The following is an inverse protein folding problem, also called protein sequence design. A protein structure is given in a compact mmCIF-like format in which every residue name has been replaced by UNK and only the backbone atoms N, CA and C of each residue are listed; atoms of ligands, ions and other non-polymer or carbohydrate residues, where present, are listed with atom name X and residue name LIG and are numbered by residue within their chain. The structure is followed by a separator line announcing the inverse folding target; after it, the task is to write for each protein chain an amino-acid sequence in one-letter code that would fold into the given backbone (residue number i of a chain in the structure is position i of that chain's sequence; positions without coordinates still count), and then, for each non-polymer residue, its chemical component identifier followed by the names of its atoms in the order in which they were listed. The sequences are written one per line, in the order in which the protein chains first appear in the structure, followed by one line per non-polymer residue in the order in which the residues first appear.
data_IF_040642046136
#
_entry.id   IF_040642046136
#
_cell.length_a   1.000
_cell.length_b   1.000
_cell.length_c   1.000
_cell.angle_alpha   90.00
_cell.angle_beta   90.00
_cell.angle_gamma   90.00
#
_symmetry.space_group_name_H-M   'P 1'
#
loop_
_entity.id
_entity.type
_entity.pdbx_description
1 polymer ?
#
# COMPACT_ATOMS: atom_id res chain seq x y z
N UNK A 1 -13.97 4.64 -0.60
CA UNK A 1 -14.61 3.70 -0.87
C UNK A 1 -14.55 2.12 -0.70
N UNK A 2 -15.31 1.75 -0.05
CA UNK A 2 -15.03 0.32 0.37
C UNK A 2 -14.16 -0.93 -0.64
N UNK A 3 -13.79 -1.71 -0.22
CA UNK A 3 -13.23 -3.02 -1.10
C UNK A 3 -13.50 -4.42 -0.68
N UNK A 4 -14.26 -4.99 -1.61
CA UNK A 4 -14.72 -6.65 -1.00
C UNK A 4 -13.96 -7.31 -2.44
N UNK A 5 -13.20 -8.10 -1.69
CA UNK A 5 -12.19 -9.23 -2.25
C UNK A 5 -13.26 -10.95 -1.73
N UNK A 6 -13.79 -11.67 -3.20
CA UNK A 6 -14.60 -12.85 -2.79
C UNK A 6 -13.65 -13.82 -3.37
N UNK A 7 -13.74 -14.94 -2.47
CA UNK A 7 -13.31 -16.19 -3.10
C UNK A 7 -11.91 -16.28 -3.97
N UNK A 8 -10.72 -15.55 -4.21
CA UNK A 8 -9.74 -14.88 -5.10
C UNK A 8 -8.91 -16.56 -5.08
N UNK A 9 -8.48 -16.75 -5.85
CA UNK A 9 -8.26 -18.15 -6.27
C UNK A 9 -6.78 -17.92 -7.60
N UNK A 10 -5.20 -18.16 -7.12
CA UNK A 10 -4.46 -18.32 -8.42
C UNK A 10 -3.69 -19.45 -8.19
N UNK A 11 -3.50 -19.93 -9.83
CA UNK A 11 -2.09 -20.76 -9.32
C UNK A 11 -1.38 -20.22 -10.61
N UNK A 12 0.08 -20.93 -10.85
CA UNK A 12 1.02 -20.37 -11.26
C UNK A 12 1.78 -21.12 -11.30
N UNK A 13 2.00 -22.32 -12.20
CA UNK A 13 3.06 -23.16 -12.93
C UNK A 13 2.34 -24.76 -12.36
N UNK A 14 0.91 -24.73 -12.00
CA UNK A 14 1.05 -26.01 -10.89
C UNK A 14 0.61 -25.96 -9.56
N UNK A 15 1.27 -24.94 -9.18
CA UNK A 15 1.32 -23.87 -7.89
C UNK A 15 0.28 -23.66 -7.54
N UNK A 16 -0.83 -23.84 -5.95
CA UNK A 16 -1.52 -22.69 -5.78
C UNK A 16 -0.78 -21.38 -5.16
N UNK A 17 -1.08 -20.39 -5.55
CA UNK A 17 -0.29 -19.05 -4.89
C UNK A 17 -1.64 -18.31 -3.83
N UNK A 18 -2.68 -18.04 -4.59
CA UNK A 18 -4.06 -18.06 -3.51
C UNK A 18 -5.03 -19.11 -3.79
N UNK A 19 -6.00 -19.18 -2.06
CA UNK A 19 -7.00 -20.05 -1.99
C UNK A 19 -7.93 -19.67 -1.82
N UNK A 20 -9.04 -19.73 -2.54
CA UNK A 20 -10.35 -19.03 -1.57
C UNK A 20 -10.12 -17.80 -0.36
N UNK A 21 -9.63 -16.65 -1.08
CA UNK A 21 -9.49 -15.69 -0.78
C UNK A 21 -10.11 -14.37 -0.43
N UNK A 22 -10.44 -14.34 0.70
CA UNK A 22 -11.99 -13.45 0.81
C UNK A 22 -11.55 -12.11 1.99
N UNK A 23 -12.09 -11.13 2.23
CA UNK A 23 -12.15 -10.19 2.61
C UNK A 23 -12.45 -9.01 2.34
N UNK A 24 -13.51 -8.31 3.22
CA UNK A 24 -14.08 -6.80 2.88
C UNK A 24 -13.25 -5.87 3.98
N UNK A 25 -13.42 -4.20 3.50
CA UNK A 25 -12.53 -3.68 4.48
C UNK A 25 -13.39 -2.12 4.16
N UNK A 26 -13.82 -1.51 4.80
CA UNK A 26 -14.65 -0.87 5.19
C UNK A 26 -13.79 1.06 4.82
N UNK A 27 -14.59 1.84 3.69
CA UNK A 27 -14.24 2.51 3.46
C UNK A 27 -13.20 3.67 4.31
N UNK A 28 -12.04 3.96 4.03
CA UNK A 28 -10.92 4.99 4.91
C UNK A 28 -10.17 3.74 6.03
N UNK A 29 -10.04 2.62 5.90
CA UNK A 29 -9.43 1.87 6.40
C UNK A 29 -8.35 1.32 6.12
N UNK A 30 -7.43 0.98 7.05
CA UNK A 30 -5.84 0.20 6.35
C UNK A 30 -6.05 -1.13 6.43
N UNK A 31 -6.08 -2.31 5.61
CA UNK A 31 -5.50 -3.97 6.06
C UNK A 31 -4.15 -3.82 5.89
N UNK A 32 -3.37 -4.29 6.72
CA UNK A 32 -2.02 -4.74 6.81
C UNK A 32 -2.06 -6.04 6.55
N UNK A 33 -1.66 -6.67 5.89
CA UNK A 33 -1.60 -7.88 5.27
C UNK A 33 -0.07 -8.69 5.55
N UNK A 34 0.30 -9.15 6.81
CA UNK A 34 1.83 -9.73 6.95
C UNK A 34 1.39 -11.09 6.42
N UNK A 35 3.27 -11.78 6.28
CA UNK A 35 3.01 -12.76 6.00
C UNK A 35 4.20 -13.02 5.28
N UNK A 36 5.18 -14.44 5.18
CA UNK A 36 6.73 -14.34 4.76
C UNK A 36 6.73 -14.08 3.06
N UNK A 37 7.91 -13.86 2.90
CA UNK A 37 8.27 -13.74 1.82
C UNK A 37 8.11 -14.97 0.56
N UNK A 38 7.29 -14.44 -0.62
CA UNK A 38 6.78 -15.51 -1.47
C UNK A 38 5.27 -16.03 -1.38
N UNK A 39 4.60 -15.94 0.07
CA UNK A 39 3.24 -16.23 0.47
C UNK A 39 2.75 -15.43 -0.63
N UNK A 40 2.48 -14.71 -1.75
CA UNK A 40 1.27 -14.47 -2.49
C UNK A 40 0.58 -13.31 -2.28
N UNK A 41 1.41 -12.06 -1.33
CA UNK A 41 0.91 -10.77 -1.03
C UNK A 41 0.89 -9.91 -2.15
N UNK A 42 2.72 -9.38 -3.13
CA UNK A 42 2.44 -9.11 -3.78
C UNK A 42 1.23 -9.48 -5.18
N UNK A 43 1.46 -10.95 -4.95
CA UNK A 43 0.00 -10.83 -6.19
C UNK A 43 -1.09 -10.75 -6.19
N UNK A 44 -1.62 -11.09 -4.37
CA UNK A 44 -3.02 -10.43 -4.22
C UNK A 44 -2.93 -8.96 -4.55
N UNK A 45 -1.96 -7.99 -4.10
CA UNK A 45 -2.06 -6.41 -4.60
C UNK A 45 -2.13 -6.37 -6.62
N UNK A 46 -1.53 -7.28 -7.09
CA UNK A 46 -1.47 -7.13 -8.05
C UNK A 46 -3.13 -7.62 -9.41
N UNK A 47 -4.04 -8.63 -8.30
CA UNK A 47 -5.30 -8.76 -8.94
C UNK A 47 -6.09 -8.14 -8.53
N UNK A 48 -5.91 -7.65 -6.95
CA UNK A 48 -7.08 -6.24 -6.95
C UNK A 48 -6.63 -4.77 -8.03
N UNK A 49 -4.83 -4.63 -8.45
CA UNK A 49 -5.09 -3.52 -9.42
C UNK A 49 -4.97 -3.86 -10.50
N UNK A 50 -5.40 -4.66 -11.11
CA UNK A 50 -5.65 -5.67 -12.33
C UNK A 50 -4.47 -6.00 -13.20
N UNK A 51 -3.48 -5.66 -12.57
CA UNK A 51 -1.91 -6.22 -13.44
C UNK A 51 -1.83 -7.42 -13.57
N UNK A 52 -2.78 -8.55 -12.97
CA UNK A 52 -2.76 -9.86 -12.94
C UNK A 52 -4.24 -10.01 -12.91
N UNK A 53 -4.28 -11.25 -13.65
CA UNK A 53 -5.71 -12.22 -13.24
C UNK A 53 -5.96 -12.87 -12.67
N UNK A 54 -7.10 -13.52 -12.01
CA UNK A 54 -7.71 -14.58 -10.86
C UNK A 54 -7.85 -15.84 -11.90
N UNK A 55 -7.71 -16.64 -11.51
CA UNK A 55 -7.66 -18.17 -12.05
C UNK A 55 -10.22 -17.71 -11.43
N UNK A 56 -10.19 -17.65 -10.37
CA UNK A 56 -11.71 -17.36 -9.98
C UNK A 56 -11.84 -16.73 -8.82
N UNK A 57 -12.72 -15.93 -8.34
CA UNK A 57 -13.27 -14.86 -7.58
C UNK A 57 -13.80 -13.42 -8.34
N UNK A 58 -14.20 -12.89 -7.59
CA UNK A 58 -14.73 -11.46 -7.58
C UNK A 58 -13.79 -10.62 -6.85
N UNK A 59 -13.48 -9.47 -7.11
CA UNK A 59 -13.21 -8.11 -6.59
C UNK A 59 -14.12 -6.89 -6.89
N UNK A 60 -14.89 -6.20 -5.58
CA UNK A 60 -15.62 -5.14 -6.37
C UNK A 60 -15.38 -3.83 -5.25
N UNK A 61 -15.16 -2.72 -5.40
CA UNK A 61 -14.42 -1.03 -5.27
C UNK A 61 -15.70 -0.25 -5.23
N UNK A 62 -16.09 -0.06 -4.31
CA UNK A 62 -16.59 0.76 -3.94
C UNK A 62 -18.62 0.25 -4.57
N UNK A 63 -18.76 -0.90 -4.30
CA UNK A 63 -20.05 -1.73 -5.18
C UNK A 63 -19.82 -1.69 -6.38
N UNK A 64 -19.02 -1.41 -7.24
CA UNK A 64 -18.72 -1.78 -8.75
C UNK A 64 -17.81 -2.95 -8.52
N UNK A 65 -18.31 -4.31 -9.12
CA UNK A 65 -17.43 -5.56 -9.95
C UNK A 65 -16.26 -4.81 -10.72
N UNK A 66 -15.20 -4.88 -10.89
CA UNK A 66 -13.84 -4.61 -11.20
C UNK A 66 -13.30 -5.81 -11.84
N UNK A 67 -13.53 -6.83 -11.34
CA UNK A 67 -12.87 -8.33 -11.53
C UNK A 67 -12.33 -8.23 -12.99
N UNK A 68 -13.49 -8.34 -14.00
CA UNK A 68 -12.51 -7.97 -15.70
C UNK A 68 -12.17 -6.14 -16.01
N UNK A 69 -12.22 -5.44 -15.04
CA UNK A 69 -11.78 -4.18 -15.48
C UNK A 69 -10.20 -3.78 -15.70
N UNK A 70 -10.00 -3.10 -16.58
CA UNK A 70 -8.55 -2.91 -16.73
C UNK A 70 -7.91 -1.97 -15.94
N UNK A 71 -6.51 -2.20 -15.54
CA UNK A 71 -5.84 -1.39 -14.08
C UNK A 71 -6.41 0.01 -14.29
N UNK A 72 -6.30 0.78 -15.31
CA UNK A 72 -6.92 2.32 -15.85
C UNK A 72 -8.12 2.75 -15.26
N UNK A 73 -9.34 2.12 -15.18
CA UNK A 73 -10.67 1.97 -14.80
C UNK A 73 -10.71 1.62 -13.62
N UNK A 74 -9.95 0.65 -13.13
CA UNK A 74 -10.30 0.48 -11.74
C UNK A 74 -10.73 1.36 -9.96
N UNK A 75 -9.61 2.82 -10.32
CA UNK A 75 -9.71 3.68 -9.66
C UNK A 75 -8.62 3.06 -8.29
N UNK A 76 -7.68 2.23 -8.60
CA UNK A 76 -6.70 1.70 -7.46
C UNK A 76 -5.50 2.02 -8.38
N UNK A 77 -4.59 2.32 -6.94
CA UNK A 77 -3.62 2.92 -7.23
C UNK A 77 -2.33 2.02 -6.64
N UNK A 78 -1.54 1.76 -7.58
CA UNK A 78 -0.50 0.57 -6.70
C UNK A 78 0.57 1.09 -6.77
N UNK A 79 0.92 1.34 -5.72
CA UNK A 79 2.86 1.38 -5.33
C UNK A 79 3.91 0.64 -4.99
N UNK A 80 4.49 0.33 -5.72
CA UNK A 80 5.77 -0.28 -5.59
C UNK A 80 6.92 -0.69 -4.32
N UNK A 81 7.61 -1.75 -4.01
CA UNK A 81 8.44 -1.29 -3.12
C UNK A 81 9.62 -0.45 -3.61
N UNK A 82 10.11 -0.61 -4.88
CA UNK A 82 10.75 0.48 -5.46
C UNK A 82 10.04 2.17 -5.93
N UNK A 83 10.33 3.22 -5.65
CA UNK A 83 9.91 4.35 -5.79
C UNK A 83 9.86 5.23 -7.15
N UNK A 84 9.45 4.02 -8.37
CA UNK A 84 9.17 4.24 -10.07
C UNK A 84 8.63 5.70 -10.31
N UNK A 85 9.97 6.45 -10.04
CA UNK A 85 9.45 7.67 -10.67
C UNK A 85 9.63 7.60 -12.63
N UNK A 86 9.16 8.91 -13.02
CA UNK A 86 9.56 9.30 -14.57
C UNK A 86 11.01 9.88 -14.55
N UNK A 87 11.68 9.25 -14.81
CA UNK A 87 13.31 9.83 -14.72
C UNK A 87 13.28 10.92 -15.62
N UNK A 88 12.54 11.38 -17.05
CA UNK A 88 12.36 12.83 -17.75
C UNK A 88 11.66 13.66 -17.08
N UNK A 89 11.10 13.41 -15.92
CA UNK A 89 10.22 14.35 -15.27
C UNK A 89 10.68 14.97 -13.98
N UNK A 90 10.77 16.25 -13.54
CA UNK A 90 11.26 17.01 -12.59
C UNK A 90 9.98 16.25 -11.56
N UNK A 91 10.24 16.96 -10.17
CA UNK A 91 9.42 16.62 -9.05
C UNK A 91 8.13 16.66 -9.02
N UNK A 92 7.87 18.09 -9.57
CA UNK A 92 6.39 18.79 -9.07
C UNK A 92 5.94 17.93 -10.61
N UNK A 93 6.63 17.75 -12.00
CA UNK A 93 6.24 17.39 -12.91
C UNK A 93 5.08 15.79 -12.95
N UNK A 94 5.96 14.69 -11.80
CA UNK A 94 5.73 13.81 -11.27
C UNK A 94 4.64 13.87 -10.79
N UNK A 95 4.35 15.00 -9.62
CA UNK A 95 3.13 14.88 -9.01
C UNK A 95 1.96 15.33 -9.51
N UNK A 96 2.53 16.32 -10.35
CA UNK A 96 1.34 16.53 -11.39
C UNK A 96 1.05 15.72 -12.69
N UNK A 97 1.48 14.60 -12.84
CA UNK A 97 1.61 13.90 -14.15
C UNK A 97 0.01 13.17 -13.93
N UNK A 98 -0.53 12.37 -13.17
CA UNK A 98 -1.65 11.76 -13.36
C UNK A 98 -2.97 12.57 -13.15
N UNK A 99 -2.70 13.83 -12.79
CA UNK A 99 -4.06 15.06 -13.18
C UNK A 99 -3.79 14.84 -14.40
N UNK A 100 -3.01 15.44 -14.75
CA UNK A 100 -2.53 16.21 -16.49
C UNK A 100 -3.30 15.18 -17.66
N UNK A 101 -2.55 13.55 -17.26
CA UNK A 101 -3.25 12.12 -17.87
C UNK A 101 -4.72 12.64 -17.92
N UNK A 102 -5.70 12.83 -16.83
CA UNK A 102 -7.03 12.54 -16.67
C UNK A 102 -7.41 14.02 -17.03
N UNK A 103 -6.58 14.75 -17.93
CA UNK A 103 -7.31 16.53 -18.70
C UNK A 103 -7.58 17.60 -17.62
N UNK A 104 -7.12 17.20 -15.99
CA UNK A 104 -7.23 18.24 -15.28
C UNK A 104 -6.40 19.66 -15.90
N UNK A 105 -7.12 21.10 -16.04
CA UNK A 105 -5.88 21.88 -16.29
C UNK A 105 -4.63 22.30 -15.76
N UNK A 106 -3.45 22.37 -16.50
CA UNK A 106 -2.48 22.70 -16.31
C UNK A 106 -2.06 23.39 -14.98
N UNK A 107 -2.42 24.82 -14.74
CA UNK A 107 -2.46 25.24 -13.62
C UNK A 107 -3.23 25.00 -12.31
N UNK A 108 -4.18 24.47 -12.49
CA UNK A 108 -4.86 24.01 -11.49
C UNK A 108 -3.74 22.58 -11.07
N UNK A 109 -3.58 21.28 -11.81
CA UNK A 109 -2.44 20.08 -11.91
C UNK A 109 -0.97 20.69 -10.91
N UNK A 110 -1.08 21.92 -11.30
CA UNK A 110 0.64 22.63 -10.66
C UNK A 110 0.35 22.98 -9.64
N UNK A 111 -0.94 23.73 -9.20
CA UNK A 111 -0.98 24.47 -7.73
C UNK A 111 -1.49 22.83 -6.67
N UNK A 112 -2.02 21.91 -6.83
CA UNK A 112 -2.28 20.73 -5.97
C UNK A 112 -0.68 20.26 -6.27
N UNK A 113 0.00 19.99 -7.36
CA UNK A 113 1.45 20.01 -6.73
C UNK A 113 2.16 20.27 -5.96
N UNK A 114 1.90 21.36 -6.24
CA UNK A 114 2.72 22.51 -5.20
C UNK A 114 2.47 22.24 -3.76
N UNK A 115 1.16 22.05 -3.41
CA UNK A 115 0.56 22.32 -2.14
C UNK A 115 0.85 20.39 -1.42
N UNK A 116 1.20 19.71 -2.54
CA UNK A 116 1.89 18.00 -1.66
C UNK A 116 2.94 18.15 -1.25
N UNK A 117 3.98 19.34 -2.08
CA UNK A 117 5.26 19.20 -1.80
C UNK A 117 5.12 20.53 -0.33
N UNK A 118 4.56 20.83 -0.06
CA UNK A 118 4.53 21.39 0.81
C UNK A 118 4.06 19.90 2.27
N UNK A 119 3.35 19.29 1.90
CA UNK A 119 2.68 18.20 2.95
C UNK A 119 3.75 17.24 2.66
N UNK A 120 4.35 16.67 2.42
CA UNK A 120 5.84 15.63 1.96
C UNK A 120 7.13 16.83 2.36
N UNK A 121 7.20 17.96 2.75
CA UNK A 121 8.75 18.51 2.95
C UNK A 121 9.64 18.59 1.86
N UNK A 122 9.16 18.63 0.41
CA UNK A 122 9.80 18.63 -0.87
C UNK A 122 9.83 20.17 -1.34
N UNK A 123 9.46 20.97 -0.81
CA UNK A 123 9.32 22.29 -1.84
C UNK A 123 10.96 23.06 -2.25
N UNK A 124 12.36 22.61 -1.63
CA UNK A 124 13.27 22.79 -1.95
C UNK A 124 13.24 21.97 -3.16
N UNK A 125 12.95 21.01 -3.67
CA UNK A 125 13.24 19.77 -4.23
C UNK A 125 12.90 19.68 -5.69
N UNK A 126 11.39 20.79 -5.82
CA UNK A 126 10.27 20.55 -6.28
C UNK A 126 11.01 20.59 -8.09
N UNK A 127 11.90 21.30 -8.42
CA UNK A 127 12.67 21.23 -9.93
C UNK A 127 13.85 19.76 -9.97
N UNK A 128 13.98 19.32 -9.07
CA UNK A 128 15.08 18.04 -8.87
C UNK A 128 14.74 17.24 -9.94
N UNK A 129 15.30 16.58 -10.72
CA UNK A 129 15.37 15.10 -11.30
C UNK A 129 14.97 13.69 -10.16
N UNK A 130 14.56 12.53 -10.19
CA UNK A 130 14.60 11.83 -9.45
C UNK A 130 15.80 11.01 -9.18
N UNK A 131 16.90 11.33 -9.67
CA UNK A 131 18.23 10.83 -9.36
C UNK A 131 19.01 12.11 -8.68
N UNK A 132 18.60 12.88 -8.52
CA UNK A 132 19.38 14.32 -7.68
C UNK A 132 18.41 14.17 -5.95
N UNK A 133 17.77 12.89 -6.30
CA UNK A 133 16.71 12.69 -4.66
C UNK A 133 17.13 11.11 -3.64
N UNK A 134 17.10 11.62 -2.59
CA UNK A 134 17.67 10.46 -1.53
C UNK A 134 16.54 9.37 -1.77
N UNK A 135 17.04 8.01 -1.37
CA UNK A 135 15.46 6.89 -1.23
C UNK A 135 14.55 7.39 -0.81
N UNK A 136 14.50 8.36 0.45
CA UNK A 136 13.19 8.61 0.93
C UNK A 136 12.74 9.53 0.35
N UNK A 137 13.15 10.31 -0.59
CA UNK A 137 12.56 11.54 -0.83
C UNK A 137 11.79 11.11 -2.25
N UNK A 138 12.36 10.04 -2.88
CA UNK A 138 11.74 9.51 -4.06
C UNK A 138 10.47 9.01 -3.22
N UNK A 139 10.31 8.57 -2.27
CA UNK A 139 9.10 7.44 -1.98
C UNK A 139 8.60 8.58 -1.55
N UNK A 140 8.80 9.71 -0.44
CA UNK A 140 7.69 10.62 -0.39
C UNK A 140 7.24 11.25 -2.47
N UNK A 141 7.90 11.15 -3.05
CA UNK A 141 7.06 11.85 -4.36
C UNK A 141 6.39 10.89 -5.11
N UNK A 142 6.70 9.38 -5.00
CA UNK A 142 5.98 8.45 -5.73
C UNK A 142 4.51 8.37 -4.88
N UNK A 143 4.85 8.53 -3.69
CA UNK A 143 3.29 8.39 -2.72
C UNK A 143 2.69 9.75 -2.84
N UNK A 144 3.03 10.93 -2.61
CA UNK A 144 2.54 11.95 -3.20
C UNK A 144 1.49 11.92 -4.85
N UNK A 145 2.34 11.27 -5.96
CA UNK A 145 1.97 10.89 -6.80
C UNK A 145 0.73 10.44 -7.10
N UNK A 146 0.91 9.14 -6.17
CA UNK A 146 -0.43 8.07 -5.98
C UNK A 146 -1.78 8.75 -5.73
N UNK A 147 -1.12 9.64 -4.56
CA UNK A 147 -2.48 10.80 -3.54
C UNK A 147 -2.93 11.90 -4.44
N UNK A 148 -2.25 11.98 -5.24
CA UNK A 148 -2.78 13.04 -6.68
C UNK A 148 -3.48 12.46 -7.13
N UNK A 149 -3.40 11.21 -7.79
CA UNK A 149 -4.31 10.77 -8.87
C UNK A 149 -5.92 10.19 -8.02
N UNK A 150 -6.15 10.67 -7.08
CA UNK A 150 -7.16 10.49 -6.13
C UNK A 150 -7.88 8.82 -6.49
N UNK A 151 -7.07 7.88 -5.82
CA UNK A 151 -7.49 6.88 -5.58
C UNK A 151 -8.86 6.67 -5.14
N UNK A 152 -9.45 5.93 -5.09
CA UNK A 152 -10.18 4.94 -4.55
C UNK A 152 -10.04 3.97 -3.62
N UNK A 153 -9.12 3.37 -3.87
CA UNK A 153 -7.95 2.21 -3.40
C UNK A 153 -6.71 2.09 -3.10
N UNK A 154 -5.98 2.54 -2.40
CA UNK A 154 -4.62 2.36 -2.76
C UNK A 154 -3.86 1.02 -1.87
N UNK A 155 -2.85 0.62 -2.90
CA UNK A 155 -1.72 -0.53 -2.58
C UNK A 155 -0.69 -0.43 -2.43
N UNK A 156 -0.45 -1.01 -1.55
CA UNK A 156 0.80 -0.52 -0.68
C UNK A 156 1.88 -1.54 -0.88
N UNK A 157 3.00 -2.04 -2.00
CA UNK A 157 3.77 -3.07 -1.84
C UNK A 157 5.05 -2.99 -0.95
N UNK A 158 5.23 -3.48 0.23
CA UNK A 158 6.67 -2.94 1.32
C UNK A 158 7.01 -1.73 1.13
N UNK A 159 6.41 -0.56 1.30
CA UNK A 159 6.48 0.90 1.11
C UNK A 159 7.52 1.16 1.70
N UNK A 160 8.08 0.70 2.91
CA UNK A 160 8.98 0.99 3.52
C UNK A 160 10.34 0.61 3.96
N UNK A 161 10.65 -0.84 3.19
CA UNK A 161 11.83 -2.15 3.21
C UNK A 161 13.01 -1.35 3.01
N UNK A 162 13.02 -0.03 1.80
CA UNK A 162 14.76 0.18 1.52
C UNK A 162 14.91 1.77 2.62
N UNK A 163 14.30 1.74 3.60
CA UNK A 163 14.15 3.01 4.01
C UNK A 163 14.72 2.59 5.51
N UNK A 164 16.05 3.88 5.85
CA UNK A 164 16.40 3.67 7.42
C UNK A 164 15.26 3.81 8.43
N UNK A 165 15.72 3.36 9.69
CA UNK A 165 14.46 3.35 11.03
C UNK A 165 14.18 4.78 11.22
N UNK A 166 14.57 5.90 11.08
CA UNK A 166 14.12 7.27 11.36
C UNK A 166 13.32 7.73 10.11
N UNK A 167 13.94 7.37 8.75
CA UNK A 167 12.99 7.56 7.87
C UNK A 167 11.80 6.68 7.46
N UNK A 168 12.17 5.46 7.78
CA UNK A 168 10.75 4.68 8.03
C UNK A 168 9.43 5.13 8.91
N UNK A 169 10.25 5.54 10.06
CA UNK A 169 8.74 6.03 11.10
C UNK A 169 8.76 7.22 10.71
N UNK A 170 8.94 8.14 10.34
CA UNK A 170 8.74 9.55 9.47
C UNK A 170 7.54 9.28 8.37
N UNK A 171 7.94 8.18 7.71
CA UNK A 171 6.88 7.81 6.50
C UNK A 171 5.78 7.12 6.66
N UNK A 172 6.24 6.46 7.88
CA UNK A 172 4.70 5.81 8.38
C UNK A 172 3.64 6.97 9.21
N UNK A 173 3.78 7.60 9.43
CA UNK A 173 3.41 8.55 9.98
C UNK A 173 2.95 10.05 9.03
N UNK A 174 3.40 10.18 8.32
CA UNK A 174 3.05 11.00 7.07
C UNK A 174 2.38 9.99 6.15
N UNK A 175 2.59 8.60 5.45
CA UNK A 175 0.83 8.06 5.15
C UNK A 175 -0.12 7.84 5.64
N UNK A 176 0.11 7.67 6.95
CA UNK A 176 -1.26 6.98 8.12
C UNK A 176 -2.28 8.59 7.92
N UNK A 177 -1.40 9.90 8.91
CA UNK A 177 -1.89 11.00 8.53
C UNK A 177 -2.52 11.43 7.31
N UNK A 178 -2.00 11.43 5.97
CA UNK A 178 -2.74 11.80 4.69
C UNK A 178 -3.54 10.80 4.30
N UNK A 179 -3.53 9.36 4.10
CA UNK A 179 -4.55 8.16 3.79
C UNK A 179 -5.74 8.81 4.60
N UNK A 180 -5.80 9.22 6.48
CA UNK A 180 -6.51 9.41 6.97
C UNK A 180 -7.31 10.37 6.62
N UNK A 181 -6.87 11.71 6.35
CA UNK A 181 -7.43 13.09 5.66
C UNK A 181 -8.30 12.45 4.73
N UNK A 182 -7.48 11.70 4.18
CA UNK A 182 -8.42 12.03 2.48
C UNK A 182 -9.48 11.15 2.47
N UNK A 183 -9.66 10.06 3.61
CA UNK A 183 -10.45 8.62 3.46
C UNK A 183 -10.29 7.46 2.73
N UNK A 184 -8.87 7.85 2.49
CA UNK A 184 -8.62 6.50 0.93
C UNK A 184 -7.95 4.98 1.65
N UNK A 185 -9.11 4.50 1.83
CA UNK A 185 -9.35 2.73 1.51
C UNK A 185 -7.70 2.65 1.37
N UNK A 186 -6.85 1.47 2.09
CA UNK A 186 -5.54 1.00 1.86
C UNK A 186 -5.72 -0.53 1.97
N UNK A 187 -4.97 -1.14 0.92
CA UNK A 187 -4.40 -2.46 1.57
C UNK A 187 -2.70 -2.46 1.98
N UNK A 188 -2.32 -2.88 2.29
CA UNK A 188 -0.93 -2.18 2.71
C UNK A 188 0.15 -4.23 2.80
N UNK A 189 0.84 -4.11 2.37
CA UNK A 189 1.35 -5.55 2.73
C UNK A 189 2.87 -5.31 3.07
N UNK A 190 2.97 -6.24 4.20
CA UNK A 190 5.04 -6.05 4.86
C UNK A 190 5.04 -7.41 5.36
N UNK A 191 5.83 -7.82 5.51
CA UNK A 191 6.59 -9.14 6.45
C UNK A 191 7.04 -8.06 7.95
N UNK A 192 7.32 -7.19 7.72
CA UNK A 192 7.42 -6.23 9.66
C UNK A 192 6.03 -6.03 10.09
N UNK A 193 6.22 -6.91 11.54
CA UNK A 193 5.26 -6.86 12.45
C UNK A 193 4.96 -5.42 12.98
N UNK A 194 6.12 -5.22 13.16
CA UNK A 194 5.86 -3.16 13.62
C UNK A 194 5.22 -2.45 12.62
N UNK A 195 5.56 -2.30 11.51
CA UNK A 195 4.73 -1.72 10.19
C UNK A 195 3.82 -1.93 10.49
N UNK A 196 3.08 -3.38 10.20
CA UNK A 196 1.86 -3.96 10.35
C UNK A 196 0.62 -3.74 11.61
N UNK A 197 1.30 -3.18 12.44
CA UNK A 197 0.73 -3.08 14.25
C UNK A 197 0.34 -1.11 13.98
N UNK A 198 1.71 -0.49 13.30
CA UNK A 198 1.39 0.84 13.45
C UNK A 198 0.59 1.42 12.11
N UNK A 199 0.59 0.70 11.00
CA UNK A 199 -0.34 1.16 9.84
C UNK A 199 -1.51 0.71 9.84
N UNK A 200 -1.56 -0.86 10.28
CA UNK A 200 -3.44 -1.32 10.09
C UNK A 200 -4.26 -0.88 11.44
N UNK A 201 -5.09 -0.37 10.11
CA UNK A 201 -6.54 -0.53 11.53
C UNK A 201 -7.14 -2.02 11.36
N UNK A 202 -7.43 -3.11 10.46
CA UNK A 202 -7.68 -4.40 10.24
C UNK A 202 -6.02 -4.77 10.00
N UNK A 203 -5.96 -6.35 10.88
CA UNK A 203 -4.95 -7.07 10.59
C UNK A 203 -4.72 -8.39 10.14
N UNK A 204 -4.03 -8.77 9.06
CA UNK A 204 -3.93 -9.84 8.75
C UNK A 204 -2.81 -10.67 8.69
N UNK A 205 -2.76 -12.17 8.01
CA UNK A 205 -1.70 -13.05 8.26
C UNK A 205 -1.74 -13.84 6.46
N UNK A 206 -1.32 -13.81 5.58
CA UNK A 206 -1.31 -14.74 4.84
C UNK A 206 -0.24 -15.70 4.53
N UNK A 207 -0.75 -16.66 4.38
CA UNK A 207 -0.15 -18.25 4.13
C UNK A 207 -0.52 -19.30 3.87
N UNK A 208 -0.09 -19.91 2.70
CA UNK A 208 -0.29 -21.11 2.28
C UNK A 208 -1.23 -20.76 1.11
N UNK A 209 -1.55 -19.83 0.62
CA UNK A 209 -2.52 -18.65 -0.18
C UNK A 209 -3.67 -18.38 0.66
N UNK A 210 -4.02 -18.60 1.75
CA UNK A 210 -5.05 -18.65 2.60
C UNK A 210 -5.12 -16.94 3.50
N UNK A 211 -5.81 -16.11 3.48
CA UNK A 211 -5.82 -15.33 3.93
C UNK A 211 -6.63 -15.23 5.83
N UNK A 212 -6.17 -15.40 6.85
CA UNK A 212 -6.59 -15.00 8.30
C UNK A 212 -6.41 -13.51 8.43
N UNK A 213 -7.66 -13.36 8.38
CA UNK A 213 -7.90 -11.62 9.39
C UNK A 213 -8.52 -11.62 10.44
N UNK A 214 -7.79 -10.98 11.21
CA UNK A 214 -8.17 -10.72 13.00
C UNK A 214 -8.82 -9.60 13.49
N UNK A 215 -9.67 -9.71 14.44
CA UNK A 215 -10.92 -8.69 14.84
C UNK A 215 -10.11 -7.62 15.60
N UNK A 216 -9.07 -8.10 16.42
CA UNK A 216 -8.24 -7.26 16.91
C UNK A 216 -6.45 -7.50 17.44
N UNK A 217 -6.17 -6.43 17.71
CA UNK A 217 -4.65 -6.64 18.42
C UNK A 217 -4.16 -8.15 19.02
N UNK A 218 -5.36 -8.07 20.10
CA UNK A 218 -5.25 -9.52 20.87
C UNK A 218 -5.16 -10.83 19.92
N UNK A 219 -6.30 -10.66 19.23
CA UNK A 219 -6.81 -11.93 18.42
C UNK A 219 -5.34 -12.50 17.73
N UNK A 220 -4.89 -11.37 17.12
CA UNK A 220 -3.49 -11.17 16.13
C UNK A 220 -2.15 -11.74 16.97
N UNK A 221 -2.39 -11.41 18.04
CA UNK A 221 -1.20 -11.31 18.93
C UNK A 221 -0.93 -12.73 19.61
N UNK A 222 -2.33 -13.09 19.63
CA UNK A 222 -2.24 -14.66 20.43
C UNK A 222 -1.86 -15.51 19.22
N UNK A 223 -2.00 -15.30 17.99
CA UNK A 223 -1.47 -16.52 16.72
C UNK A 223 0.01 -16.38 16.78
N UNK A 224 0.52 -17.83 16.72
CA UNK A 224 2.09 -17.90 16.61
C UNK A 224 2.73 -17.51 15.14
N UNK A 225 1.90 -17.38 14.78
CA UNK A 225 2.10 -17.42 13.19
C UNK A 225 2.72 -15.27 12.55
N UNK A 226 2.05 -14.63 13.62
CA UNK A 226 2.08 -13.63 13.26
C UNK A 226 3.76 -13.08 14.15
N UNK A 227 4.74 -13.91 15.05
CA UNK A 227 5.61 -14.06 15.75
C UNK A 227 5.23 -12.74 16.93
N UNK A 228 4.01 -12.09 16.79
CA UNK A 228 4.05 -11.64 18.00
C UNK A 228 4.79 -11.53 19.40
N UNK A 229 4.29 -12.49 20.25
CA UNK A 229 4.82 -13.47 20.99
C UNK A 229 6.10 -13.67 21.21
N UNK A 230 6.79 -13.56 20.09
CA UNK A 230 8.66 -14.28 20.60
C UNK A 230 8.58 -12.62 20.52
N UNK A 231 8.42 -11.90 19.52
CA UNK A 231 9.03 -10.73 20.19
C UNK A 231 8.88 -9.34 21.27
N UNK A 232 7.36 -10.21 21.98
CA UNK A 232 7.54 -9.46 23.29
C UNK A 232 8.21 -10.48 24.44
N UNK A 233 8.67 -11.53 23.90
CA UNK A 233 9.25 -12.68 24.97
C UNK A 233 10.51 -12.07 24.79
N UNK A 234 10.84 -11.79 23.26
CA UNK A 234 12.16 -11.48 23.29
C UNK A 234 12.95 -9.64 23.93
N UNK A 235 11.70 -9.26 24.19
CA UNK A 235 12.07 -7.77 24.56
C UNK A 235 11.86 -7.90 26.58
N UNK A 236 10.71 -8.64 26.58
CA UNK A 236 11.11 -9.45 28.36
C UNK A 236 12.23 -9.70 29.20
N UNK A 237 12.88 -10.73 27.81
CA UNK A 237 14.11 -11.15 28.35
C UNK A 237 15.03 -10.43 28.79
N UNK A 238 15.50 -8.82 28.10
CA UNK A 238 15.92 -7.89 27.85
C UNK A 238 16.34 -7.11 28.95
N UNK A 239 15.16 -7.06 29.44
CA UNK A 239 14.71 -6.64 30.95
C UNK A 239 14.63 -7.02 31.88
N UNK A 240 15.41 -8.64 32.10
CA UNK A 240 15.57 -9.07 33.37
C UNK A 240 17.30 -9.30 33.57
N UNK A 241 17.97 -8.45 32.56
CA UNK A 241 19.71 -8.71 32.44
C UNK A 241 19.62 -7.23 33.45
#
# INVERSE_FOLDING_TARGET
MNIKVDNISVSRSGVQILNNLSFELNDGNILAVMGKSGCGKTTLLRIIAGLAAADNGRISIGGRDVTGVPPQQRRAVYLYQEALLFPHLNVLENLAFGMKIKGENRINAESKAFEMLEQLDLLPHARKRSEQLSGGQRQRVAFGRALLASPAVLLLDEPFSNLDNETRAAMQQLYRKLTQERSITTVFVTHDLKEAVIMGDRLSYLENGMLHVYDNLVTFGADPRTGMQREIGFWQSLNKK
#
